data_IF_006699334899
#
_entry.id   IF_006699334899
#
_cell.length_a   1.000
_cell.length_b   1.000
_cell.length_c   1.000
_cell.angle_alpha   90.00
_cell.angle_beta   90.00
_cell.angle_gamma   90.00
#
_symmetry.space_group_name_H-M   'P 1'
#
loop_
_entity.id
_entity.type
_entity.pdbx_description
1 polymer ?
#
# COMPACT_ATOMS: atom_id res chain seq x y z
N UNK A 1 -11.14 3.00 -17.98
CA UNK A 1 -11.42 2.26 -16.87
C UNK A 1 -12.28 2.52 -15.97
N UNK A 2 -12.77 1.63 -15.35
CA UNK A 2 -13.92 1.61 -15.01
C UNK A 2 -13.24 1.44 -13.39
N UNK A 3 -13.13 2.51 -12.61
CA UNK A 3 -12.49 2.81 -10.96
C UNK A 3 -13.81 2.94 -9.58
N UNK A 4 -13.37 1.92 -8.65
CA UNK A 4 -14.06 1.89 -7.40
C UNK A 4 -13.36 2.90 -6.69
N UNK A 5 -13.39 3.78 -5.93
CA UNK A 5 -12.52 3.93 -4.15
C UNK A 5 -13.01 3.69 -3.32
N UNK A 6 -12.40 3.14 -2.83
CA UNK A 6 -12.51 3.07 -1.08
C UNK A 6 -11.87 3.07 0.00
N UNK A 7 -12.50 4.23 0.35
CA UNK A 7 -12.14 5.64 1.57
C UNK A 7 -11.98 6.97 0.67
N UNK A 8 -12.24 7.84 1.33
CA UNK A 8 -12.45 9.18 0.32
C UNK A 8 -11.83 10.13 1.27
N UNK A 9 -11.36 9.90 1.79
CA UNK A 9 -10.22 11.25 2.23
C UNK A 9 -9.30 11.70 1.80
N UNK A 10 -8.67 12.24 2.23
CA UNK A 10 -7.19 13.02 1.19
C UNK A 10 -7.18 12.30 -0.08
N UNK A 11 -6.44 10.99 0.24
CA UNK A 11 -5.93 10.15 -1.11
C UNK A 11 -7.21 9.53 -2.06
N UNK A 12 -8.49 9.70 -1.32
CA UNK A 12 -9.37 9.29 -2.56
C UNK A 12 -9.53 9.82 -3.13
N UNK A 13 -10.33 11.76 -2.75
CA UNK A 13 -10.20 12.97 -3.45
C UNK A 13 -9.18 13.41 -4.29
N UNK A 14 -7.84 13.19 -3.95
CA UNK A 14 -6.85 13.04 -5.01
C UNK A 14 -6.83 11.85 -6.14
N UNK A 15 -7.20 10.83 -6.00
CA UNK A 15 -6.97 10.08 -7.17
C UNK A 15 -7.88 9.45 -8.12
N UNK A 16 -9.37 11.07 -7.07
CA UNK A 16 -10.56 11.06 -8.30
C UNK A 16 -10.13 11.88 -9.37
N UNK A 17 -9.67 12.95 -8.83
CA UNK A 17 -9.15 14.02 -9.59
C UNK A 17 -8.06 13.40 -10.79
N UNK A 18 -6.88 12.79 -10.39
CA UNK A 18 -6.31 12.00 -11.15
C UNK A 18 -6.64 11.45 -12.09
N UNK A 19 -7.77 10.27 -11.68
CA UNK A 19 -8.10 9.35 -12.70
C UNK A 19 -9.50 9.92 -13.70
N UNK A 20 -10.10 10.90 -13.53
CA UNK A 20 -10.57 11.24 -14.44
C UNK A 20 -9.75 12.46 -15.02
N UNK A 21 -8.66 12.62 -14.62
CA UNK A 21 -8.28 13.96 -16.09
C UNK A 21 -7.50 12.97 -16.80
N UNK A 22 -6.80 11.65 -16.37
CA UNK A 22 -6.59 10.70 -17.16
C UNK A 22 -7.31 9.98 -18.20
N UNK A 23 -8.63 10.60 -18.20
CA UNK A 23 -10.15 9.68 -19.03
C UNK A 23 -10.51 8.47 -18.49
N UNK A 24 -10.45 8.32 -16.96
CA UNK A 24 -10.98 7.23 -16.27
C UNK A 24 -11.99 7.54 -15.99
N UNK A 25 -12.94 6.40 -15.66
CA UNK A 25 -14.55 6.76 -14.88
C UNK A 25 -14.20 5.88 -13.55
N UNK A 26 -15.20 7.09 -12.89
CA UNK A 26 -15.08 6.55 -11.26
C UNK A 26 -16.64 6.36 -10.97
N UNK A 27 -16.73 4.99 -10.89
CA UNK A 27 -18.35 4.19 -10.64
C UNK A 27 -18.73 4.35 -9.62
N UNK A 28 -18.10 4.13 -8.41
CA UNK A 28 -18.45 4.61 -7.38
C UNK A 28 -17.01 4.74 -6.44
N UNK A 29 -17.62 5.38 -5.13
CA UNK A 29 -17.33 5.92 -4.23
C UNK A 29 -17.65 5.04 -2.86
N UNK A 30 -16.69 4.54 -2.24
CA UNK A 30 -17.34 3.90 -0.62
C UNK A 30 -16.08 4.49 0.48
N UNK A 31 -17.52 5.09 0.77
CA UNK A 31 -16.73 5.67 2.78
C UNK A 31 -17.32 4.87 3.76
N UNK A 32 -17.16 5.66 5.12
CA UNK A 32 -18.00 4.55 6.08
C UNK A 32 -19.04 4.78 6.48
N UNK A 33 -19.66 5.62 6.14
CA UNK A 33 -21.21 6.12 5.72
C UNK A 33 -22.14 5.73 4.71
N UNK A 34 -21.59 4.60 3.91
CA UNK A 34 -22.04 4.40 2.90
C UNK A 34 -21.40 2.92 2.02
N UNK A 35 -21.23 2.02 3.01
CA UNK A 35 -20.74 0.46 3.15
C UNK A 35 -21.80 -0.56 2.58
N UNK A 36 -23.23 -0.19 2.04
CA UNK A 36 -23.96 -0.81 1.47
C UNK A 36 -23.61 -0.73 -0.04
N UNK A 37 -22.88 -0.01 -0.53
CA UNK A 37 -22.79 0.58 -1.80
C UNK A 37 -21.71 -0.41 -2.30
N UNK A 38 -20.80 -1.46 -1.40
CA UNK A 38 -19.99 -2.40 -2.22
C UNK A 38 -21.25 -3.85 -2.62
N UNK A 39 -22.09 -3.84 -2.42
CA UNK A 39 -23.05 -4.61 -2.77
C UNK A 39 -23.83 -3.79 -4.33
N UNK A 40 -23.78 -2.64 -4.57
CA UNK A 40 -24.42 -2.20 -5.63
C UNK A 40 -24.27 -2.66 -7.48
N UNK A 41 -24.38 -2.74 -8.35
CA UNK A 41 -24.12 -2.44 -9.44
C UNK A 41 -23.36 -1.98 -10.16
N UNK A 42 -23.23 -0.52 -9.19
CA UNK A 42 -21.74 0.03 -9.78
C UNK A 42 -20.75 -0.31 -9.56
N UNK A 43 -20.67 -0.75 -8.26
CA UNK A 43 -18.89 -1.07 -7.55
C UNK A 43 -18.98 -2.49 -8.03
N UNK A 44 -19.99 -3.34 -8.46
CA UNK A 44 -19.32 -4.32 -9.32
C UNK A 44 -19.32 -4.43 -10.93
N UNK A 45 -19.59 -3.25 -11.46
CA UNK A 45 -19.20 -3.16 -13.11
C UNK A 45 -17.41 -2.51 -12.75
N UNK A 46 -16.79 -1.82 -11.44
CA UNK A 46 -15.64 -1.46 -11.55
C UNK A 46 -14.80 -2.73 -12.04
N UNK A 47 -13.91 -2.08 -13.06
CA UNK A 47 -12.16 -3.27 -13.33
C UNK A 47 -11.15 -3.13 -12.12
N UNK A 48 -10.95 -2.32 -11.63
CA UNK A 48 -10.11 -2.58 -10.19
C UNK A 48 -11.10 -1.10 -8.91
N UNK A 49 -10.60 -1.70 -7.80
CA UNK A 49 -11.03 -1.27 -6.74
C UNK A 49 -9.79 -0.34 -6.06
N UNK A 50 -9.41 1.20 -6.10
CA UNK A 50 -8.14 1.77 -5.13
C UNK A 50 -8.36 1.78 -4.14
N UNK A 51 -7.84 1.56 -3.16
CA UNK A 51 -7.98 1.74 -1.55
C UNK A 51 -7.33 2.42 -0.96
N UNK A 52 -7.71 3.26 0.15
CA UNK A 52 -7.08 4.07 0.89
C UNK A 52 -7.78 4.57 2.23
N UNK A 53 -7.54 3.15 2.79
CA UNK A 53 -8.54 3.34 4.32
C UNK A 53 -7.45 3.15 5.42
N UNK A 54 -7.99 3.19 7.27
CA UNK A 54 -7.21 2.57 7.87
C UNK A 54 -7.28 1.08 8.17
N UNK A 55 -5.81 0.74 8.78
CA UNK A 55 -5.29 -0.55 8.98
C UNK A 55 -6.63 -1.61 9.13
N UNK A 56 -7.63 -1.05 9.91
CA UNK A 56 -8.42 -2.02 10.55
C UNK A 56 -9.75 -2.42 9.72
N UNK A 57 -9.55 -1.76 8.61
CA UNK A 57 -10.75 -1.79 7.78
C UNK A 57 -10.46 -2.79 6.24
N UNK A 58 -9.00 -2.44 5.86
CA UNK A 58 -8.58 -2.46 4.90
C UNK A 58 -8.75 -4.17 4.79
N UNK A 59 -8.52 -4.85 5.38
CA UNK A 59 -8.72 -6.55 5.11
C UNK A 59 -10.08 -6.45 4.95
N UNK A 60 -11.20 -6.16 5.73
CA UNK A 60 -12.44 -6.23 5.13
C UNK A 60 -12.56 -5.51 4.24
N UNK A 61 -12.33 -4.45 3.69
CA UNK A 61 -12.55 -3.78 1.98
C UNK A 61 -12.38 -4.84 1.35
N UNK A 62 -10.59 -5.58 1.34
CA UNK A 62 -10.44 -6.84 0.04
C UNK A 62 -11.49 -7.77 0.11
N UNK A 63 -12.11 -8.37 1.17
CA UNK A 63 -13.12 -9.49 1.01
C UNK A 63 -13.82 -8.90 0.58
N UNK A 64 -14.62 -7.73 0.92
CA UNK A 64 -16.08 -6.88 0.15
C UNK A 64 -15.68 -7.21 -1.29
N UNK A 65 -14.70 -6.45 -1.76
CA UNK A 65 -14.23 -6.23 -3.11
C UNK A 65 -14.25 -8.09 -3.89
N UNK A 66 -12.95 -8.38 -3.56
CA UNK A 66 -13.35 -9.38 -4.07
C UNK A 66 -14.36 -10.72 -4.22
N UNK A 67 -15.59 -10.79 -2.95
CA UNK A 67 -16.94 -11.18 -2.86
C UNK A 67 -17.44 -10.60 -4.70
N UNK A 68 -16.89 -9.44 -5.05
CA UNK A 68 -17.66 -8.94 -6.12
C UNK A 68 -17.13 -8.83 -7.06
N UNK A 69 -16.00 -9.97 -7.43
CA UNK A 69 -14.65 -10.37 -8.60
C UNK A 69 -13.75 -8.94 -8.90
N UNK A 70 -14.12 -8.22 -8.31
CA UNK A 70 -13.45 -6.56 -8.46
C UNK A 70 -11.73 -7.02 -7.95
N UNK A 71 -10.95 -6.23 -8.78
CA UNK A 71 -9.12 -6.22 -8.60
C UNK A 71 -9.06 -5.32 -7.16
N UNK A 72 -8.16 -5.14 -6.57
CA UNK A 72 -7.45 -4.39 -5.54
C UNK A 72 -6.55 -3.70 -6.04
N UNK A 73 -5.98 -2.45 -5.60
CA UNK A 73 -4.98 -1.41 -5.49
C UNK A 73 -5.21 -1.10 -4.56
N UNK A 74 -4.23 -0.96 -3.42
CA UNK A 74 -4.10 -1.10 -2.14
C UNK A 74 -2.77 -0.23 -1.39
N UNK A 75 -3.08 1.14 -0.72
CA UNK A 75 -1.92 2.03 -0.07
C UNK A 75 -2.09 2.09 1.34
N UNK A 76 -3.11 0.88 1.95
CA UNK A 76 -3.26 1.09 3.19
C UNK A 76 -2.54 0.38 4.11
N UNK A 77 -2.02 0.90 5.14
CA UNK A 77 -0.59 -0.24 5.74
C UNK A 77 -1.43 -0.67 6.99
N UNK A 78 -0.54 -1.18 8.06
CA UNK A 78 -0.55 -2.18 9.66
C UNK A 78 -1.61 -3.12 9.30
N UNK A 79 -2.17 -3.69 8.31
CA UNK A 79 -2.94 -5.13 8.27
C UNK A 79 -2.17 -6.32 7.71
N UNK A 80 -1.20 -6.07 7.24
CA UNK A 80 0.15 -7.81 6.54
C UNK A 80 0.27 -8.47 8.21
N UNK A 81 1.39 -8.27 9.53
CA UNK A 81 0.95 -8.72 10.16
C UNK A 81 0.04 -9.53 10.96
N UNK A 82 -1.31 -8.93 10.55
CA UNK A 82 -2.58 -10.07 11.42
C UNK A 82 -3.32 -10.27 10.28
N UNK A 83 -3.15 -9.93 9.23
CA UNK A 83 -4.02 -10.82 7.80
C UNK A 83 -3.30 -11.13 6.51
N UNK A 84 -1.88 -10.92 6.45
CA UNK A 84 -1.22 -11.26 5.18
C UNK A 84 -1.01 -12.58 4.93
N UNK A 85 -0.75 -13.64 5.74
CA UNK A 85 -1.49 -14.86 5.56
C UNK A 85 -2.72 -15.54 4.35
N UNK A 86 -3.54 -14.94 5.17
CA UNK A 86 -5.22 -15.19 4.27
C UNK A 86 -4.97 -14.63 2.86
N UNK A 87 -4.36 -12.73 3.51
CA UNK A 87 -4.27 -12.48 1.59
C UNK A 87 -3.56 -13.09 0.95
N UNK A 88 -2.20 -13.70 1.03
CA UNK A 88 -1.34 -14.54 0.02
C UNK A 88 -1.94 -15.32 -0.18
N UNK A 89 -2.80 -16.39 0.45
CA UNK A 89 -3.39 -17.61 0.25
C UNK A 89 -4.59 -16.84 -0.62
N UNK A 90 -5.49 -16.13 -0.17
CA UNK A 90 -6.38 -15.85 -1.49
C UNK A 90 -6.15 -15.59 -2.66
N UNK A 91 -4.61 -15.04 -3.04
CA UNK A 91 -4.01 -14.34 -4.03
C UNK A 91 -3.58 -15.88 -5.00
N UNK A 92 -2.83 -16.49 -4.13
CA UNK A 92 -2.47 -17.64 -4.56
C UNK A 92 -3.65 -18.87 -5.29
N UNK A 93 -4.49 -19.46 -4.26
CA UNK A 93 -4.83 -20.63 -4.63
C UNK A 93 -6.34 -20.15 -4.51
N UNK A 94 -7.10 -18.58 -4.40
CA UNK A 94 -8.22 -18.85 -4.67
C UNK A 94 -8.61 -17.39 -6.16
N UNK A 95 -7.61 -17.24 -6.37
CA UNK A 95 -7.66 -16.55 -7.86
C UNK A 95 -7.92 -14.81 -7.91
N UNK A 96 -7.99 -14.39 -6.32
CA UNK A 96 -7.93 -12.85 -6.03
C UNK A 96 -6.66 -12.09 -6.64
N UNK A 97 -7.07 -10.94 -6.99
CA UNK A 97 -5.98 -9.83 -6.89
C UNK A 97 -5.56 -8.86 -5.89
N UNK A 98 -4.47 -8.69 -5.27
CA UNK A 98 -4.24 -7.66 -4.59
C UNK A 98 -3.15 -7.06 -4.75
N UNK A 99 -2.92 -5.79 -5.39
CA UNK A 99 -1.42 -4.60 -5.71
C UNK A 99 -1.73 -3.81 -4.51
N UNK A 100 -0.55 -4.49 -3.63
CA UNK A 100 -0.35 -3.43 -2.76
C UNK A 100 0.96 -3.00 -2.40
N UNK A 101 1.54 -1.66 -1.95
CA UNK A 101 2.71 -1.04 -1.39
C UNK A 101 2.08 -0.18 -0.21
N UNK A 102 3.12 -0.20 0.48
CA UNK A 102 3.58 0.84 1.55
C UNK A 102 3.51 2.20 1.23
N UNK A 103 4.12 2.30 -0.34
CA UNK A 103 4.31 4.11 -0.95
C UNK A 103 4.45 3.40 -2.35
N UNK A 104 3.73 4.35 -2.89
CA UNK A 104 3.38 4.46 -4.05
C UNK A 104 4.05 5.67 -4.81
N UNK A 105 5.13 6.57 -4.17
CA UNK A 105 5.99 6.87 -4.55
C UNK A 105 7.27 7.06 -5.52
N UNK A 106 6.97 6.96 -6.37
CA UNK A 106 8.72 6.70 -7.58
C UNK A 106 9.79 7.34 -6.32
N UNK A 107 9.75 8.71 -6.05
CA UNK A 107 10.93 9.17 -5.35
C UNK A 107 11.50 8.12 -4.17
N UNK A 108 10.72 7.56 -3.51
CA UNK A 108 10.37 6.65 -2.11
C UNK A 108 11.13 5.51 -2.81
N UNK A 109 10.72 4.71 -4.10
CA UNK A 109 10.93 3.62 -4.68
C UNK A 109 12.29 3.20 -5.28
N UNK A 110 12.95 4.66 -6.04
CA UNK A 110 14.19 5.54 -6.36
C UNK A 110 15.50 5.04 -5.32
N UNK A 111 14.64 5.86 -3.72
CA UNK A 111 15.71 5.47 -2.82
C UNK A 111 15.48 4.41 -2.17
N UNK A 112 14.84 3.38 -2.33
CA UNK A 112 15.08 2.41 -1.44
C UNK A 112 15.76 1.65 -2.56
N UNK A 113 15.41 1.51 -4.04
CA UNK A 113 16.67 0.91 -4.68
C UNK A 113 18.22 1.88 -4.73
N UNK A 114 18.24 2.78 -4.56
CA UNK A 114 19.98 3.48 -4.35
C UNK A 114 20.51 2.57 -2.72
N UNK A 115 19.04 2.56 -1.50
CA UNK A 115 19.34 2.25 -0.65
C UNK A 115 20.15 0.55 -0.63
N UNK A 116 19.56 -0.05 -1.26
CA UNK A 116 19.98 -1.49 -1.25
C UNK A 116 21.25 -1.75 -1.86
N UNK A 117 21.24 -1.06 -2.74
CA UNK A 117 22.34 -0.75 -4.16
C UNK A 117 23.93 -0.70 -2.72
N UNK A 118 23.55 0.59 -2.08
CA UNK A 118 24.37 0.97 -0.77
C UNK A 118 24.93 0.05 -0.23
N UNK A 119 23.98 -0.10 0.33
CA UNK A 119 24.54 -1.77 1.18
C UNK A 119 24.95 -2.82 1.09
N UNK A 120 24.59 -3.23 -0.22
CA UNK A 120 25.56 -4.21 -1.14
C UNK A 120 27.03 -3.16 -0.77
N UNK A 121 27.81 -2.69 -1.86
CA UNK A 121 28.60 -1.59 -1.84
C UNK A 121 29.21 -1.86 -0.49
N UNK A 122 28.85 -1.07 0.28
CA UNK A 122 29.50 -1.06 1.71
C UNK A 122 30.09 -2.59 2.74
N UNK A 123 29.41 -3.81 2.18
CA UNK A 123 30.43 -5.19 2.28
C UNK A 123 31.93 -4.64 1.99
N UNK A 124 32.22 -4.39 1.02
CA UNK A 124 33.85 -4.19 0.86
C UNK A 124 34.57 -3.09 1.80
N UNK A 125 33.77 -2.28 2.87
CA UNK A 125 34.52 -1.46 3.48
C UNK A 125 33.65 -1.72 4.91
N UNK A 126 34.54 -2.00 5.28
CA UNK A 126 34.00 -2.51 6.95
C UNK A 126 34.47 -1.66 8.08
N UNK A 127 35.36 -0.44 7.76
CA UNK A 127 35.66 0.67 8.37
C UNK A 127 34.59 1.78 8.87
N UNK A 128 33.54 1.61 7.41
CA UNK A 128 32.18 2.51 7.64
C UNK A 128 31.01 1.94 8.54
N UNK A 129 30.40 2.62 9.17
CA UNK A 129 29.16 2.03 10.03
C UNK A 129 27.93 2.63 9.36
N UNK A 130 26.69 2.31 9.94
CA UNK A 130 25.29 2.58 8.76
C UNK A 130 25.07 3.49 10.39
N UNK A 131 24.05 4.40 9.97
CA UNK A 131 23.07 4.83 11.13
C UNK A 131 21.82 5.56 10.21
N UNK A 132 20.67 5.62 10.57
CA UNK A 132 19.81 5.84 10.11
C UNK A 132 18.77 6.74 11.45
N UNK A 133 18.39 8.22 10.59
CA UNK A 133 17.42 8.89 11.42
C UNK A 133 16.55 9.33 10.54
N UNK A 134 15.70 9.13 11.32
CA UNK A 134 14.09 9.82 10.53
C UNK A 134 13.57 11.12 11.33
N UNK A 135 12.69 12.02 10.46
CA UNK A 135 12.14 13.30 11.18
C UNK A 135 11.00 13.72 10.22
N UNK A 136 9.95 13.98 11.09
CA UNK A 136 8.76 14.00 10.57
C UNK A 136 8.33 15.48 11.75
N UNK A 137 6.89 15.51 11.08
CA UNK A 137 6.16 16.58 11.82
C UNK A 137 5.58 16.24 12.90
N UNK A 138 5.39 17.45 13.76
CA UNK A 138 4.95 16.70 14.95
C UNK A 138 3.35 15.79 15.44
N UNK A 139 2.96 15.64 14.65
CA UNK A 139 1.73 15.46 14.36
C UNK A 139 1.58 13.98 13.98
N UNK A 140 2.60 13.11 13.69
CA UNK A 140 3.51 11.65 13.46
C UNK A 140 2.73 11.04 14.56
N UNK A 141 1.83 10.08 14.20
CA UNK A 141 1.40 8.82 14.95
C UNK A 141 2.44 7.70 15.22
N UNK A 142 2.75 7.43 13.86
CA UNK A 142 3.53 6.19 13.90
C UNK A 142 5.21 6.49 14.01
N UNK A 143 6.05 5.59 14.90
CA UNK A 143 7.21 5.53 15.46
C UNK A 143 7.95 4.29 15.57
N UNK A 144 8.81 3.74 14.28
CA UNK A 144 9.23 4.44 13.32
C UNK A 144 8.22 4.54 12.06
N UNK A 145 8.41 5.39 10.88
CA UNK A 145 7.53 5.27 9.78
C UNK A 145 7.70 3.67 8.63
N UNK A 146 6.33 3.47 8.35
CA UNK A 146 6.52 1.82 7.66
C UNK A 146 7.91 2.15 6.86
N UNK A 147 8.06 3.74 5.96
CA UNK A 147 8.74 3.87 5.51
C UNK A 147 10.33 3.78 5.98
N UNK A 148 10.68 3.76 6.74
CA UNK A 148 11.82 4.03 7.60
C UNK A 148 12.05 2.68 8.26
N UNK A 149 11.10 1.92 8.46
CA UNK A 149 10.73 0.22 8.50
C UNK A 149 11.64 -0.03 7.66
N UNK A 150 10.82 -0.01 6.11
CA UNK A 150 11.18 -0.84 4.95
C UNK A 150 12.83 -0.51 4.73
N UNK A 151 13.33 0.82 4.78
CA UNK A 151 14.46 1.27 4.26
C UNK A 151 15.61 0.36 5.54
N UNK A 152 15.29 0.35 6.45
CA UNK A 152 15.89 -0.54 7.57
C UNK A 152 15.79 -1.74 7.36
N UNK A 153 15.34 -2.40 7.26
CA UNK A 153 15.19 -3.74 6.79
C UNK A 153 15.84 -4.12 5.25
N UNK A 154 15.76 -3.55 4.49
CA UNK A 154 16.22 -3.48 2.92
C UNK A 154 17.90 -3.47 3.13
N UNK A 155 18.56 -2.07 4.55
CA UNK A 155 19.59 -2.04 4.72
C UNK A 155 20.24 -3.25 5.57
N UNK A 156 19.32 -4.13 6.33
CA UNK A 156 19.87 -5.31 6.94
C UNK A 156 19.80 -6.48 6.13
N UNK A 157 18.96 -6.69 5.29
CA UNK A 157 18.96 -7.41 4.60
C UNK A 157 20.12 -8.05 3.34
N UNK A 158 20.50 -6.98 2.79
CA UNK A 158 21.74 -6.31 2.11
C UNK A 158 22.92 -6.28 2.69
N UNK A 159 23.49 -5.77 4.17
CA UNK A 159 24.31 -6.06 4.67
C UNK A 159 24.76 -7.40 5.28
N UNK A 160 26.22 -7.68 5.09
CA UNK A 160 26.72 -8.91 5.43
C UNK A 160 26.99 -8.93 7.36
N UNK A 161 27.29 -7.92 7.36
CA UNK A 161 27.74 -7.31 8.77
C UNK A 161 26.31 -7.62 9.85
N UNK A 162 26.43 -9.25 10.56
CA UNK A 162 25.36 -9.27 11.96
C UNK A 162 26.20 -9.11 12.80
N UNK A 163 26.11 -8.47 13.63
CA UNK A 163 26.11 -8.14 15.27
C UNK A 163 25.12 -8.39 15.76
#
# INVERSE_FOLDING_TARGET
MKIALIGYGKMGKMIEQIAISRGHEIVSVIDIDNQEDFDSPAFASADVAIEFTAPQAAYGNYLKAWAKGVKVVSGSTGWMNDHGDEVRKACSEEGKTLFWASNFSIGVAIFSAVNRYLAKIMNQFPQYDVEMEETHHVHKLDHPSGTAITLAEEIVENIDRKE
#
